data_IF_016603550068
#
_entry.id   IF_016603550068
#
_cell.length_a   1.000
_cell.length_b   1.000
_cell.length_c   1.000
_cell.angle_alpha   90.00
_cell.angle_beta   90.00
_cell.angle_gamma   90.00
#
_symmetry.space_group_name_H-M   'P 1'
#
loop_
_entity.id
_entity.type
_entity.pdbx_description
1 polymer ?
#
# COMPACT_ATOMS: atom_id res chain seq x y z
N UNK A 1 -5.76 -27.58 35.43
CA UNK A 1 -6.47 -26.85 35.86
C UNK A 1 -6.65 -26.21 34.43
N UNK A 2 -7.75 -25.54 33.81
CA UNK A 2 -7.50 -24.84 32.69
C UNK A 2 -7.58 -23.58 32.88
N UNK A 3 -6.25 -22.85 32.15
CA UNK A 3 -5.37 -22.03 32.20
C UNK A 3 -6.39 -20.97 31.57
N UNK A 4 -6.84 -19.63 32.41
CA UNK A 4 -7.77 -18.13 31.90
C UNK A 4 -6.50 -17.49 31.12
N UNK A 5 -6.08 -17.47 29.62
CA UNK A 5 -5.31 -16.51 29.03
C UNK A 5 -5.23 -15.78 29.33
N UNK A 6 -6.69 -14.85 28.70
CA UNK A 6 -7.31 -13.63 29.13
C UNK A 6 -6.87 -12.74 30.06
N UNK A 7 -6.86 -13.66 31.66
CA UNK A 7 -6.66 -13.48 33.24
C UNK A 7 -5.46 -12.73 32.91
N UNK A 8 -4.49 -14.12 32.10
CA UNK A 8 -3.06 -13.65 31.99
C UNK A 8 -2.50 -12.24 31.23
N UNK A 9 -3.09 -12.53 30.14
CA UNK A 9 -2.88 -11.00 29.41
C UNK A 9 -2.95 -9.96 30.71
N UNK A 10 -4.12 -10.19 31.21
CA UNK A 10 -5.10 -8.58 31.84
C UNK A 10 -3.46 -8.38 32.80
N UNK A 11 -3.14 -9.58 33.50
CA UNK A 11 -1.79 -9.44 34.38
C UNK A 11 -1.02 -8.37 33.93
N UNK A 12 -0.42 -8.50 32.69
CA UNK A 12 0.59 -8.16 31.99
C UNK A 12 0.50 -6.81 31.08
N UNK A 13 -0.89 -6.52 31.10
CA UNK A 13 -1.37 -5.46 30.13
C UNK A 13 -0.74 -3.62 29.96
N UNK A 14 -0.53 -3.47 31.82
CA UNK A 14 0.87 -2.24 30.74
C UNK A 14 2.14 -2.49 31.07
N UNK A 15 2.50 -3.56 31.31
CA UNK A 15 4.30 -4.06 30.63
C UNK A 15 4.06 -4.20 29.65
N UNK A 16 2.85 -4.79 28.64
CA UNK A 16 2.91 -4.85 27.00
C UNK A 16 2.87 -3.29 26.62
N UNK A 17 1.76 -2.49 27.60
CA UNK A 17 1.75 -1.40 26.83
C UNK A 17 3.16 -0.52 26.94
N UNK A 18 3.84 -0.25 27.48
CA UNK A 18 4.90 0.16 28.07
C UNK A 18 5.76 -0.43 26.80
N UNK A 19 5.89 -1.47 26.40
CA UNK A 19 6.96 -2.25 25.76
C UNK A 19 6.50 -1.70 24.16
N UNK A 20 5.27 -1.70 24.12
CA UNK A 20 4.82 -1.38 22.97
C UNK A 20 4.98 0.24 22.53
N UNK A 21 4.54 0.79 23.61
CA UNK A 21 4.69 2.60 23.23
C UNK A 21 6.52 2.70 23.15
N UNK A 22 7.04 2.00 23.61
CA UNK A 22 9.02 2.20 23.57
C UNK A 22 9.07 2.14 21.78
N UNK A 23 8.51 0.77 21.66
CA UNK A 23 8.59 0.32 19.51
C UNK A 23 7.99 1.21 19.24
N UNK A 24 6.31 1.85 19.30
CA UNK A 24 5.89 2.90 18.22
C UNK A 24 6.34 4.37 18.76
N UNK A 25 7.17 4.46 19.26
CA UNK A 25 8.22 5.92 19.77
C UNK A 25 9.80 5.73 18.38
N UNK A 26 9.58 4.80 17.88
CA UNK A 26 10.82 4.44 16.60
C UNK A 26 10.40 4.95 15.62
N UNK A 27 10.43 6.08 14.64
CA UNK A 27 10.25 6.22 13.63
C UNK A 27 11.48 5.30 12.41
N UNK A 28 10.17 4.33 12.02
CA UNK A 28 11.31 2.78 11.39
C UNK A 28 10.85 2.74 9.99
N UNK A 29 10.32 4.15 9.59
CA UNK A 29 10.15 4.53 8.52
C UNK A 29 11.20 4.13 6.85
N UNK A 30 11.42 3.64 6.35
CA UNK A 30 12.79 3.15 5.03
C UNK A 30 12.97 4.55 4.42
N UNK A 31 14.03 4.91 4.33
CA UNK A 31 14.64 6.18 4.06
C UNK A 31 15.83 5.83 3.58
N UNK A 32 16.03 5.62 2.39
CA UNK A 32 16.92 5.49 1.08
C UNK A 32 18.20 6.60 1.21
N UNK A 33 18.05 7.56 1.55
CA UNK A 33 18.91 8.54 1.76
C UNK A 33 19.95 8.24 2.31
N UNK A 34 19.92 7.47 3.13
CA UNK A 34 20.57 7.12 4.68
C UNK A 34 20.89 5.45 4.72
N UNK A 35 21.21 5.15 3.63
CA UNK A 35 21.64 3.43 3.66
C UNK A 35 22.58 2.79 3.67
N UNK A 36 23.78 2.23 4.14
CA UNK A 36 24.98 1.74 3.94
C UNK A 36 24.86 0.69 4.71
N UNK A 37 26.51 -0.16 5.04
CA UNK A 37 26.30 -1.49 5.18
C UNK A 37 25.92 -2.09 6.13
N UNK A 38 25.25 -0.97 7.31
CA UNK A 38 24.73 -1.39 8.70
C UNK A 38 23.17 -1.32 8.47
N UNK A 39 22.87 -0.02 7.88
CA UNK A 39 21.65 0.20 7.72
C UNK A 39 20.79 -0.06 6.48
N UNK A 40 20.61 -1.28 5.92
CA UNK A 40 20.35 -1.80 4.64
C UNK A 40 18.92 -1.00 4.26
N UNK A 41 18.23 -0.67 4.85
CA UNK A 41 16.79 0.33 4.82
C UNK A 41 16.84 1.65 5.50
N UNK A 42 17.70 2.07 6.22
CA UNK A 42 17.66 3.24 7.08
C UNK A 42 18.18 2.82 8.40
N UNK A 43 18.07 3.98 8.85
CA UNK A 43 18.58 4.06 10.33
C UNK A 43 17.27 3.93 11.05
N UNK A 44 16.37 4.07 10.70
CA UNK A 44 15.06 3.69 11.87
C UNK A 44 14.62 2.45 11.59
N UNK A 45 14.52 1.69 10.60
CA UNK A 45 14.03 0.33 10.65
C UNK A 45 15.23 -0.43 11.24
N UNK A 46 16.25 -0.52 11.29
CA UNK A 46 17.43 -1.12 12.38
C UNK A 46 17.08 -0.95 14.03
N UNK A 47 16.97 0.60 14.16
CA UNK A 47 16.73 0.87 15.28
C UNK A 47 15.46 0.13 16.01
N UNK A 48 14.63 -0.17 15.71
CA UNK A 48 13.33 -0.90 15.78
C UNK A 48 13.57 -2.10 16.26
N UNK A 49 15.06 -2.91 15.18
CA UNK A 49 14.81 -4.22 15.21
C UNK A 49 15.69 -4.46 16.53
N UNK A 50 16.82 -3.70 16.90
CA UNK A 50 17.24 -4.03 17.87
C UNK A 50 16.92 -3.18 19.20
N UNK A 51 15.79 -2.47 19.27
CA UNK A 51 15.05 -2.69 20.23
C UNK A 51 14.17 -3.48 20.42
N UNK A 52 13.74 -4.50 20.15
CA UNK A 52 12.42 -5.43 19.91
C UNK A 52 13.41 -6.53 20.56
N UNK A 53 15.16 -6.98 19.38
CA UNK A 53 15.67 -8.10 19.70
C UNK A 53 16.18 -7.51 21.64
N UNK A 54 16.43 -6.52 21.80
CA UNK A 54 16.59 -6.40 22.88
C UNK A 54 15.91 -6.22 24.71
N UNK A 55 14.86 -6.30 23.67
CA UNK A 55 12.89 -6.73 25.25
C UNK A 55 13.26 -8.16 24.99
N UNK A 56 13.54 -8.95 23.88
CA UNK A 56 13.77 -10.57 23.70
C UNK A 56 14.77 -11.04 24.69
N UNK A 57 16.01 -10.18 24.17
CA UNK A 57 16.73 -10.57 25.31
C UNK A 57 16.86 -10.06 27.12
N UNK A 58 15.65 -9.10 27.20
CA UNK A 58 15.41 -9.03 28.79
C UNK A 58 15.15 -9.93 29.43
N UNK A 59 14.10 -10.74 28.30
CA UNK A 59 13.13 -11.67 28.79
C UNK A 59 13.37 -13.15 29.08
N UNK A 60 14.93 -13.27 28.53
CA UNK A 60 15.77 -14.61 28.39
C UNK A 60 15.60 -15.14 27.12
N UNK A 61 15.37 -14.79 25.95
CA UNK A 61 15.36 -15.44 24.58
C UNK A 61 16.80 -15.52 24.29
N UNK A 62 17.33 -16.39 23.71
CA UNK A 62 18.13 -16.26 22.73
C UNK A 62 18.15 -15.43 21.24
N UNK A 63 18.27 -14.36 21.50
CA UNK A 63 18.04 -13.55 19.64
C UNK A 63 18.96 -13.97 18.77
N UNK A 64 18.98 -13.80 17.48
CA UNK A 64 20.27 -13.40 16.27
C UNK A 64 19.77 -11.98 15.70
N UNK A 65 21.03 -11.40 14.78
CA UNK A 65 20.50 -10.43 14.18
C UNK A 65 20.87 -11.05 12.74
N UNK A 66 20.33 -10.70 11.80
CA UNK A 66 20.68 -11.23 10.61
C UNK A 66 21.56 -9.94 9.87
N UNK A 67 22.61 -9.11 9.96
CA UNK A 67 23.27 -7.69 9.49
C UNK A 67 22.33 -6.79 9.12
N UNK A 68 21.25 -6.96 10.32
CA UNK A 68 20.49 -5.36 10.51
C UNK A 68 19.00 -5.69 9.35
N UNK A 69 18.96 -6.54 8.71
CA UNK A 69 17.80 -6.92 7.72
C UNK A 69 17.05 -7.85 8.39
N UNK A 70 17.11 -8.33 9.40
CA UNK A 70 15.81 -9.12 10.27
C UNK A 70 16.65 -9.62 11.26
N UNK A 71 15.90 -10.34 12.19
CA UNK A 71 16.67 -10.38 13.43
C UNK A 71 15.54 -12.25 13.63
N UNK A 72 15.52 -12.48 14.82
CA UNK A 72 14.75 -13.70 15.23
C UNK A 72 15.06 -14.33 16.71
N UNK A 73 14.40 -14.69 17.14
CA UNK A 73 14.67 -15.73 18.48
C UNK A 73 13.79 -17.28 18.47
N UNK A 74 14.16 -17.95 19.40
CA UNK A 74 13.73 -19.55 18.98
C UNK A 74 13.02 -19.76 20.68
N UNK A 75 11.83 -20.41 21.16
CA UNK A 75 11.20 -21.10 22.33
C UNK A 75 10.99 -22.18 21.70
N UNK A 76 11.48 -23.58 22.81
CA UNK A 76 10.52 -24.38 22.84
C UNK A 76 11.76 -25.44 22.22
N UNK A 77 11.19 -26.93 21.89
CA UNK A 77 12.19 -27.90 21.21
C UNK A 77 11.29 -28.40 20.29
N UNK A 78 11.75 -29.45 19.64
CA UNK A 78 11.31 -30.68 18.82
C UNK A 78 11.96 -29.86 17.41
N UNK A 79 11.88 -31.07 15.99
CA UNK A 79 12.12 -30.89 14.90
C UNK A 79 11.44 -29.91 13.99
N UNK A 80 10.12 -29.76 14.66
CA UNK A 80 9.28 -29.43 13.50
C UNK A 80 9.19 -27.74 14.17
N UNK A 81 9.29 -27.12 13.38
CA UNK A 81 9.40 -25.25 13.58
C UNK A 81 8.23 -24.49 12.87
N UNK A 82 7.83 -23.74 13.66
CA UNK A 82 6.36 -22.63 13.45
C UNK A 82 7.19 -21.26 13.58
N UNK A 83 7.06 -21.09 12.39
CA UNK A 83 7.55 -19.38 11.87
C UNK A 83 6.06 -18.68 12.71
N UNK A 84 6.66 -17.51 13.17
CA UNK A 84 5.67 -16.37 13.39
C UNK A 84 6.71 -15.30 12.34
N UNK A 85 5.79 -14.65 11.46
CA UNK A 85 6.44 -13.76 10.96
C UNK A 85 5.56 -12.35 11.19
N UNK A 86 6.53 -11.03 11.04
CA UNK A 86 6.03 -10.37 11.72
C UNK A 86 7.12 -9.23 10.85
N UNK A 87 7.11 -7.44 11.51
CA UNK A 87 7.86 -6.97 10.42
C UNK A 87 7.76 -5.39 11.52
N UNK A 88 8.64 -4.63 11.23
CA UNK A 88 9.23 -3.44 12.58
C UNK A 88 9.40 -2.16 11.70
N UNK A 89 9.10 -2.17 10.07
CA UNK A 89 9.07 -1.24 9.73
C UNK A 89 8.05 -0.71 9.31
N UNK A 90 7.68 0.75 9.08
CA UNK A 90 6.01 1.63 8.53
C UNK A 90 5.92 2.22 7.47
N UNK A 91 5.22 2.28 6.73
CA UNK A 91 4.52 3.23 5.89
C UNK A 91 5.04 4.72 6.25
N UNK A 92 5.56 6.14 5.53
CA UNK A 92 5.50 6.77 6.00
C UNK A 92 4.42 7.42 6.39
N UNK A 93 4.39 8.26 7.42
CA UNK A 93 3.24 9.05 8.14
C UNK A 93 2.38 9.44 7.47
N UNK A 94 2.97 9.93 6.74
CA UNK A 94 2.28 11.38 5.93
C UNK A 94 1.64 12.49 6.71
N UNK A 95 0.11 12.76 5.99
CA UNK A 95 -0.65 14.35 6.74
C UNK A 95 -1.89 14.33 7.34
N UNK A 96 -2.33 14.74 8.12
CA UNK A 96 -3.20 14.21 8.27
C UNK A 96 -3.95 14.34 9.48
N UNK A 97 -2.58 13.72 10.61
CA UNK A 97 -2.48 13.43 11.94
C UNK A 97 -2.92 14.88 13.02
N UNK A 98 -3.64 14.23 14.14
CA UNK A 98 -4.09 15.65 14.90
C UNK A 98 -3.26 15.48 15.94
N UNK A 99 -1.96 14.27 15.88
CA UNK A 99 -1.18 14.20 16.96
C UNK A 99 -0.11 13.57 15.90
N UNK A 100 1.20 14.34 17.25
CA UNK A 100 2.66 13.11 16.44
C UNK A 100 2.06 11.71 16.60
N UNK A 101 2.65 11.22 14.96
CA UNK A 101 2.34 9.73 14.49
C UNK A 101 3.01 8.80 15.36
N UNK A 102 4.35 9.45 16.05
CA UNK A 102 5.45 8.18 16.66
C UNK A 102 5.35 8.62 17.98
N UNK A 103 4.12 8.92 18.59
CA UNK A 103 4.05 9.49 19.83
C UNK A 103 2.85 8.98 20.73
N UNK A 104 3.01 7.96 20.80
CA UNK A 104 1.62 7.35 21.17
C UNK A 104 0.35 7.74 21.65
N UNK A 105 -0.57 7.61 21.16
CA UNK A 105 -1.94 8.43 22.61
C UNK A 105 -2.80 7.44 22.60
N UNK A 106 -3.51 7.39 24.12
CA UNK A 106 -4.27 6.63 24.20
C UNK A 106 -6.02 7.64 24.20
N UNK A 107 -6.83 7.54 23.07
CA UNK A 107 -7.83 7.90 23.46
C UNK A 107 -9.03 7.33 23.18
N UNK A 108 -10.23 7.77 24.24
CA UNK A 108 -11.49 7.09 23.98
C UNK A 108 -11.49 4.98 23.57
N UNK A 109 -10.53 4.59 24.62
CA UNK A 109 -10.01 3.29 24.29
C UNK A 109 -9.12 2.80 23.42
N UNK A 110 -8.99 3.68 22.21
CA UNK A 110 -8.03 3.21 20.81
C UNK A 110 -6.93 4.21 20.95
N UNK A 111 -5.99 3.06 20.72
CA UNK A 111 -3.95 4.10 21.00
C UNK A 111 -4.14 4.57 19.01
N UNK A 112 -3.66 5.10 19.25
CA UNK A 112 -3.45 5.95 17.97
C UNK A 112 -1.87 6.65 17.89
N UNK A 113 -1.17 5.61 16.64
CA UNK A 113 0.19 6.19 16.38
C UNK A 113 0.51 5.18 15.25
N UNK A 114 1.19 5.71 14.49
CA UNK A 114 1.71 4.93 13.51
C UNK A 114 2.37 3.64 13.42
N UNK A 115 2.22 2.62 13.10
CA UNK A 115 2.53 1.26 13.12
C UNK A 115 1.68 0.55 14.65
N UNK A 116 1.02 1.08 15.60
CA UNK A 116 -0.25 0.57 16.45
C UNK A 116 -1.27 -0.86 15.80
N UNK A 117 -1.40 -0.87 14.45
CA UNK A 117 -2.30 -1.88 13.57
C UNK A 117 -1.56 -2.29 13.03
N UNK A 118 0.14 -2.24 12.13
CA UNK A 118 0.77 -2.70 11.41
C UNK A 118 1.91 -1.90 11.27
N UNK A 119 3.01 -3.09 11.86
CA UNK A 119 2.89 -4.28 12.58
C UNK A 119 3.00 -4.52 13.86
N UNK A 120 3.61 -3.29 14.22
CA UNK A 120 4.09 -3.34 15.76
C UNK A 120 3.22 -4.10 16.73
N UNK A 121 2.05 -3.06 16.62
CA UNK A 121 1.12 -4.03 17.75
C UNK A 121 0.75 -5.25 17.80
N UNK A 122 0.39 -5.93 16.67
CA UNK A 122 0.17 -7.34 16.46
C UNK A 122 1.06 -8.42 16.34
N UNK A 123 2.81 -7.80 16.30
CA UNK A 123 4.14 -8.24 16.75
C UNK A 123 4.19 -8.31 18.22
N UNK A 124 3.97 -7.44 18.83
CA UNK A 124 3.96 -7.43 20.51
C UNK A 124 3.23 -7.85 21.01
N UNK A 125 1.70 -8.43 20.56
CA UNK A 125 0.48 -9.36 20.85
C UNK A 125 0.94 -11.14 20.88
N UNK A 126 1.51 -11.43 19.53
CA UNK A 126 2.24 -12.14 19.61
C UNK A 126 3.47 -12.64 20.54
N UNK A 127 4.30 -11.51 20.63
CA UNK A 127 5.47 -11.46 21.56
C UNK A 127 5.07 -12.18 23.15
N UNK A 128 3.98 -11.34 23.41
CA UNK A 128 3.50 -11.09 24.95
C UNK A 128 2.90 -12.85 24.86
N UNK A 129 2.42 -13.43 23.62
CA UNK A 129 1.53 -14.83 23.62
C UNK A 129 2.29 -15.65 23.96
N UNK A 130 3.69 -15.76 23.38
CA UNK A 130 5.11 -16.32 23.89
C UNK A 130 5.74 -16.41 24.96
N UNK A 131 5.65 -14.86 25.69
CA UNK A 131 5.99 -14.51 26.80
C UNK A 131 5.57 -15.53 28.15
N UNK A 132 3.89 -15.46 27.53
CA UNK A 132 3.01 -15.65 29.21
C UNK A 132 3.49 -17.43 29.23
N UNK A 133 3.50 -17.61 27.92
CA UNK A 133 3.71 -19.39 27.69
C UNK A 133 4.98 -20.13 28.58
N UNK A 134 6.13 -18.82 28.21
CA UNK A 134 7.15 -19.47 28.58
C UNK A 134 7.26 -19.12 30.50
N UNK A 135 6.49 -17.93 30.61
CA UNK A 135 6.55 -17.51 32.72
C UNK A 135 5.94 -18.99 32.67
N UNK A 136 4.50 -19.04 32.29
CA UNK A 136 4.15 -20.25 33.00
C UNK A 136 4.63 -21.33 32.86
N UNK A 137 5.85 -21.74 31.79
CA UNK A 137 6.35 -23.29 31.86
C UNK A 137 5.43 -24.12 31.29
N UNK A 138 4.55 -23.71 30.12
CA UNK A 138 3.80 -24.84 29.62
C UNK A 138 4.66 -25.51 28.48
N UNK A 139 4.23 -26.58 28.50
CA UNK A 139 4.92 -27.33 27.44
C UNK A 139 4.41 -27.26 26.06
N UNK A 140 5.18 -27.04 25.22
CA UNK A 140 4.87 -26.86 23.50
C UNK A 140 5.74 -27.88 23.11
N UNK A 141 4.90 -28.39 21.91
CA UNK A 141 5.46 -29.76 20.97
C UNK A 141 6.11 -29.83 20.00
N UNK A 142 6.28 -28.20 19.75
CA UNK A 142 7.49 -27.38 18.16
C UNK A 142 8.50 -26.46 18.49
N UNK A 143 8.99 -26.26 18.09
CA UNK A 143 9.66 -25.19 18.09
C UNK A 143 9.08 -23.73 18.03
N UNK A 144 9.18 -22.75 17.98
CA UNK A 144 8.94 -21.64 17.62
C UNK A 144 9.57 -20.84 17.27
N UNK A 145 9.86 -20.47 15.95
CA UNK A 145 10.72 -19.35 15.43
C UNK A 145 10.20 -17.73 15.25
N UNK A 146 10.46 -17.01 16.12
CA UNK A 146 9.64 -15.61 16.09
C UNK A 146 10.63 -14.64 15.02
N UNK A 147 10.50 -14.66 14.01
CA UNK A 147 11.03 -13.64 12.79
C UNK A 147 10.36 -12.16 12.69
N UNK A 148 11.61 -11.06 12.64
CA UNK A 148 11.02 -9.65 12.44
C UNK A 148 11.92 -9.23 11.56
N UNK A 149 10.89 -8.36 10.50
CA UNK A 149 11.66 -7.93 9.28
C UNK A 149 11.88 -6.48 9.04
N UNK A 150 12.46 -5.60 8.36
CA UNK A 150 12.32 -4.40 8.67
C UNK A 150 12.38 -3.61 6.88
N UNK A 151 11.86 -4.15 6.11
CA UNK A 151 11.45 -3.71 4.90
C UNK A 151 10.67 -4.62 4.52
N UNK A 152 9.01 -5.17 5.12
CA UNK A 152 8.07 -5.84 4.35
C UNK A 152 7.47 -4.75 3.31
N UNK A 153 6.84 -3.27 4.14
CA UNK A 153 6.36 -2.78 3.86
C UNK A 153 6.80 -1.75 2.10
N UNK A 154 7.71 -2.02 1.36
CA UNK A 154 8.61 -1.24 0.42
C UNK A 154 9.13 -2.52 -0.24
N UNK A 155 9.84 -3.24 -0.42
CA UNK A 155 10.75 -5.02 -0.76
C UNK A 155 11.15 -6.03 -0.75
N UNK A 156 10.70 -6.75 0.78
CA UNK A 156 10.85 -7.48 1.23
C UNK A 156 12.22 -8.18 1.17
N UNK A 157 13.05 -6.65 0.97
CA UNK A 157 14.65 -7.52 0.55
C UNK A 157 14.93 -7.73 2.18
N UNK A 158 14.42 -7.66 2.97
CA UNK A 158 14.81 -8.22 4.87
C UNK A 158 14.71 -9.47 4.69
N UNK A 159 13.40 -9.98 4.15
CA UNK A 159 12.55 -11.59 4.16
C UNK A 159 13.67 -11.88 3.15
N UNK A 160 14.26 -11.79 2.35
CA UNK A 160 15.07 -12.71 0.63
C UNK A 160 16.50 -12.51 1.28
N UNK A 161 17.24 -11.85 2.13
CA UNK A 161 18.40 -11.42 2.90
C UNK A 161 18.28 -13.01 3.89
N UNK A 162 17.03 -12.33 4.63
CA UNK A 162 17.20 -13.96 6.13
C UNK A 162 17.61 -14.77 5.63
N UNK A 163 15.97 -15.36 4.53
CA UNK A 163 16.09 -16.98 4.05
C UNK A 163 17.14 -16.98 3.85
N UNK A 164 18.56 -16.72 2.87
CA UNK A 164 19.57 -16.80 2.10
C UNK A 164 20.73 -16.69 3.55
N UNK A 165 20.92 -16.32 4.10
CA UNK A 165 22.10 -16.31 5.01
C UNK A 165 21.62 -16.48 6.80
N UNK A 166 20.62 -16.60 7.27
CA UNK A 166 20.22 -17.44 8.37
C UNK A 166 20.81 -18.37 8.62
N UNK A 167 20.97 -19.37 7.86
CA UNK A 167 21.90 -20.46 8.07
C UNK A 167 20.63 -21.65 8.74
N UNK A 168 19.55 -21.50 9.02
CA UNK A 168 19.06 -22.91 9.65
C UNK A 168 17.95 -23.14 8.52
N UNK A 169 17.17 -24.18 9.10
CA UNK A 169 16.03 -24.77 8.27
C UNK A 169 14.99 -24.11 8.23
N UNK A 170 14.38 -23.63 7.27
CA UNK A 170 13.05 -22.94 7.08
C UNK A 170 11.95 -23.70 8.02
N UNK A 171 11.12 -22.88 8.21
CA UNK A 171 10.01 -22.92 9.22
C UNK A 171 9.17 -24.05 8.55
N UNK A 172 8.44 -25.44 9.34
CA UNK A 172 8.05 -26.17 8.24
C UNK A 172 6.49 -25.54 7.96
N UNK A 173 5.80 -24.50 8.90
CA UNK A 173 4.70 -23.99 8.76
C UNK A 173 4.92 -22.89 9.68
N UNK A 174 3.95 -21.71 9.30
CA UNK A 174 4.16 -20.47 10.25
C UNK A 174 2.40 -19.43 9.35
N UNK A 175 2.59 -18.35 10.47
CA UNK A 175 1.70 -17.21 10.48
C UNK A 175 2.35 -16.34 10.16
N UNK A 176 1.77 -15.01 9.85
CA UNK A 176 1.56 -13.81 9.91
C UNK A 176 0.69 -13.17 10.78
N UNK A 177 0.59 -12.55 12.10
CA UNK A 177 -0.02 -11.82 12.18
C UNK A 177 -0.76 -10.27 12.21
N UNK A 178 -0.04 -9.99 10.52
CA UNK A 178 -0.12 -8.63 9.74
C UNK A 178 -1.28 -8.43 9.11
N UNK A 179 -2.50 -8.80 9.18
CA UNK A 179 -3.89 -8.81 8.74
C UNK A 179 -5.00 -8.78 9.45
N UNK A 180 -6.21 -8.45 9.28
CA UNK A 180 -7.10 -8.72 10.53
C UNK A 180 -7.61 -9.65 11.00
N UNK A 181 -7.76 -9.70 12.31
CA UNK A 181 -8.20 -10.97 13.09
C UNK A 181 -10.29 -11.34 12.38
N UNK A 182 -9.99 -12.83 12.88
CA UNK A 182 -9.40 -13.97 13.82
C UNK A 182 -8.16 -14.45 12.89
N UNK A 183 -8.30 -14.66 11.55
CA UNK A 183 -7.63 -15.60 10.55
C UNK A 183 -8.07 -15.37 9.37
N UNK A 184 -7.44 -14.96 8.36
CA UNK A 184 -6.89 -14.79 6.69
C UNK A 184 -6.32 -15.84 6.57
N UNK A 185 -6.89 -16.88 5.93
CA UNK A 185 -6.76 -17.99 5.00
C UNK A 185 -6.46 -18.10 3.54
N UNK A 186 -6.33 -16.49 3.47
CA UNK A 186 -6.34 -16.71 1.72
C UNK A 186 -6.43 -15.01 0.95
N UNK A 187 -5.81 -15.14 -0.01
CA UNK A 187 -5.74 -13.18 -0.35
C UNK A 187 -5.74 -13.36 -1.71
N UNK A 188 -6.57 -12.20 -2.25
CA UNK A 188 -6.32 -12.38 -3.47
C UNK A 188 -5.10 -11.94 -4.13
N UNK A 189 -4.34 -12.66 -5.78
CA UNK A 189 -3.43 -12.10 -5.72
C UNK A 189 -3.40 -10.59 -6.31
N UNK A 190 -2.18 -10.18 -6.52
CA UNK A 190 -1.96 -8.77 -6.71
C UNK A 190 -1.51 -8.70 -8.02
N UNK A 191 -1.41 -7.96 -9.12
CA UNK A 191 -1.03 -7.25 -10.21
C UNK A 191 -0.90 -6.10 -10.48
N UNK A 192 -0.05 -5.15 -11.44
CA UNK A 192 -0.08 -3.92 -11.86
C UNK A 192 0.10 -3.57 -13.53
N UNK A 193 -1.10 -3.60 -14.14
CA UNK A 193 -0.98 -3.17 -15.46
C UNK A 193 -0.33 -1.86 -15.70
N UNK A 194 0.02 -1.66 -17.03
CA UNK A 194 0.69 -0.52 -17.10
C UNK A 194 0.20 -0.14 -18.59
N UNK A 195 -0.88 0.88 -18.67
CA UNK A 195 -1.08 1.15 -19.92
C UNK A 195 -0.84 2.35 -20.69
N UNK A 196 0.73 2.36 -22.12
CA UNK A 196 1.29 3.05 -22.10
C UNK A 196 0.50 3.76 -23.89
N UNK A 197 0.87 5.19 -23.64
CA UNK A 197 0.12 6.31 -25.03
C UNK A 197 2.03 6.83 -24.87
N UNK A 198 1.13 7.29 -26.56
CA UNK A 198 2.14 8.58 -26.96
C UNK A 198 1.38 9.92 -26.36
N UNK A 199 2.02 10.82 -26.29
CA UNK A 199 2.22 12.21 -26.14
C UNK A 199 1.46 13.20 -27.12
N UNK A 200 1.82 13.02 -28.04
CA UNK A 200 1.72 14.35 -29.21
C UNK A 200 0.67 14.28 -29.09
N UNK A 201 -0.47 15.15 -29.37
CA UNK A 201 -1.69 16.13 -29.63
C UNK A 201 -1.59 17.26 -30.33
N UNK A 202 -2.50 17.58 -31.23
CA UNK A 202 -2.63 18.55 -32.30
C UNK A 202 -4.10 18.62 -31.88
N UNK A 203 -4.24 20.32 -32.27
CA UNK A 203 -6.09 20.57 -31.86
C UNK A 203 -6.17 21.96 -31.50
N UNK A 204 -7.16 22.59 -31.12
CA UNK A 204 -7.08 24.01 -30.52
C UNK A 204 -6.95 23.90 -29.13
N UNK A 205 -7.85 22.62 -28.32
CA UNK A 205 -7.31 22.40 -27.07
C UNK A 205 -5.82 21.25 -26.85
N UNK A 206 -4.81 21.73 -26.42
CA UNK A 206 -3.73 21.01 -26.23
C UNK A 206 -3.77 20.89 -24.60
N UNK A 207 -3.64 19.30 -24.75
CA UNK A 207 -2.96 18.51 -23.24
C UNK A 207 -1.19 18.62 -22.80
N UNK A 208 -0.62 19.57 -22.26
CA UNK A 208 0.59 19.71 -21.78
C UNK A 208 1.13 18.82 -21.11
N UNK A 209 -0.03 19.08 -19.73
CA UNK A 209 0.53 17.08 -18.58
C UNK A 209 -0.74 16.92 -17.98
N UNK A 210 -0.68 16.10 -17.14
CA UNK A 210 -2.05 15.13 -16.73
C UNK A 210 -0.79 14.48 -15.79
N UNK A 211 -1.11 14.42 -14.36
CA UNK A 211 -0.81 13.69 -13.48
C UNK A 211 -1.58 13.44 -12.28
N UNK A 212 -1.95 12.23 -11.80
CA UNK A 212 -2.33 11.97 -10.59
C UNK A 212 -2.08 10.31 -9.81
N UNK A 213 -2.06 10.82 -8.97
CA UNK A 213 -1.64 9.50 -7.76
C UNK A 213 -0.39 9.43 -7.77
N UNK A 214 0.20 8.71 -6.17
CA UNK A 214 1.58 8.27 -5.75
C UNK A 214 2.12 7.33 -5.83
N UNK A 215 0.77 5.78 -5.74
CA UNK A 215 1.43 4.48 -5.96
C UNK A 215 0.09 4.02 -6.60
N UNK A 216 0.33 2.99 -6.86
CA UNK A 216 -0.63 1.87 -7.66
C UNK A 216 -1.42 1.39 -6.92
N UNK A 217 -0.85 0.63 -5.72
CA UNK A 217 -1.92 0.72 -5.04
C UNK A 217 -2.81 1.61 -3.63
N UNK A 218 -3.00 2.97 -4.12
CA UNK A 218 -4.23 4.22 -3.83
C UNK A 218 -4.77 4.35 -4.69
N UNK A 219 -6.27 5.05 -3.96
CA UNK A 219 -6.53 6.25 -4.62
C UNK A 219 -6.41 7.08 -5.18
N UNK A 220 -5.94 7.97 -6.00
CA UNK A 220 -5.57 9.21 -6.37
C UNK A 220 -6.52 10.39 -5.62
N UNK A 221 -5.58 10.76 -4.39
CA UNK A 221 -6.94 12.25 -3.68
C UNK A 221 -6.39 13.17 -4.50
N UNK A 222 -5.97 13.58 -5.27
CA UNK A 222 -5.66 14.77 -6.38
C UNK A 222 -5.63 14.20 -7.51
N UNK A 223 -5.22 15.13 -8.39
CA UNK A 223 -4.63 14.78 -9.70
C UNK A 223 -4.86 16.29 -10.24
N UNK A 224 -3.68 16.86 -11.38
CA UNK A 224 -3.22 18.10 -12.13
C UNK A 224 -3.13 18.07 -13.54
N UNK A 225 -3.80 18.93 -14.27
CA UNK A 225 -3.42 19.31 -15.59
C UNK A 225 -3.39 20.26 -16.27
N UNK A 226 -2.18 20.77 -16.80
CA UNK A 226 -2.04 21.95 -17.84
C UNK A 226 -2.35 21.96 -19.10
N UNK A 227 -3.04 22.70 -19.74
CA UNK A 227 -3.12 22.81 -21.06
C UNK A 227 -3.61 24.19 -21.34
N UNK A 228 -3.23 23.99 -22.83
CA UNK A 228 -3.88 25.38 -23.41
C UNK A 228 -5.49 25.34 -24.66
N UNK A 229 -5.70 26.14 -24.67
CA UNK A 229 -7.11 26.15 -25.83
C UNK A 229 -7.94 27.67 -26.19
N UNK A 230 -8.78 27.23 -26.66
CA UNK A 230 -9.26 28.98 -26.72
C UNK A 230 -10.21 29.20 -26.14
N UNK A 231 -10.40 28.86 -25.00
CA UNK A 231 -11.19 29.33 -23.22
C UNK A 231 -10.65 30.81 -22.99
N UNK A 232 -10.98 31.05 -22.14
CA UNK A 232 -10.89 32.26 -20.97
C UNK A 232 -10.82 31.65 -19.32
N UNK A 233 -10.13 32.24 -18.44
CA UNK A 233 -9.55 31.44 -17.52
C UNK A 233 -11.64 31.62 -16.64
N UNK A 234 -12.12 32.96 -16.85
CA UNK A 234 -13.50 33.01 -16.25
C UNK A 234 -14.94 32.14 -16.80
N UNK A 235 -14.95 31.51 -18.13
CA UNK A 235 -15.40 30.39 -18.80
C UNK A 235 -14.97 29.29 -18.09
N UNK A 236 -13.25 28.98 -18.05
CA UNK A 236 -13.14 27.92 -17.39
C UNK A 236 -13.57 27.48 -15.79
N UNK A 237 -13.21 28.70 -15.04
CA UNK A 237 -13.69 28.76 -13.51
C UNK A 237 -15.09 28.15 -13.72
N UNK A 238 -16.04 28.55 -14.44
CA UNK A 238 -17.61 28.89 -14.47
C UNK A 238 -17.81 27.97 -14.70
N UNK A 239 -17.07 26.52 -15.86
CA UNK A 239 -17.38 25.45 -15.69
C UNK A 239 -16.75 24.22 -14.79
N UNK A 240 -15.46 24.46 -14.09
CA UNK A 240 -15.09 23.86 -13.12
C UNK A 240 -16.22 24.24 -11.80
N UNK A 241 -16.50 25.24 -11.78
CA UNK A 241 -17.45 25.71 -10.28
C UNK A 241 -18.50 24.79 -10.65
N UNK A 242 -19.44 24.72 -11.94
CA UNK A 242 -21.01 24.33 -12.19
C UNK A 242 -20.32 22.34 -12.25
N UNK A 243 -19.19 21.86 -12.67
CA UNK A 243 -19.01 20.56 -12.46
C UNK A 243 -18.50 20.35 -11.39
N UNK A 244 -18.36 20.57 -10.47
CA UNK A 244 -17.57 20.10 -9.19
C UNK A 244 -18.77 20.34 -8.03
N UNK A 245 -20.22 21.44 -8.59
CA UNK A 245 -21.27 21.54 -7.94
C UNK A 245 -22.00 20.02 -7.72
N UNK A 246 -22.01 19.06 -8.73
CA UNK A 246 -22.73 18.16 -9.29
C UNK A 246 -22.03 16.53 -9.01
N UNK A 247 -20.72 17.01 -8.55
CA UNK A 247 -20.14 15.89 -8.05
C UNK A 247 -19.16 15.72 -6.39
N UNK A 248 -18.80 14.89 -6.01
CA UNK A 248 -18.09 14.62 -4.67
C UNK A 248 -16.59 14.97 -4.53
N UNK A 249 -16.92 15.68 -5.24
CA UNK A 249 -15.05 16.80 -6.23
C UNK A 249 -15.38 18.01 -5.37
N UNK A 250 -13.85 18.71 -4.72
CA UNK A 250 -13.18 20.01 -5.05
C UNK A 250 -12.16 20.40 -6.50
N UNK A 251 -12.32 21.65 -6.71
CA UNK A 251 -11.26 22.06 -7.93
C UNK A 251 -10.94 23.04 -7.22
N UNK A 252 -9.65 23.66 -8.43
CA UNK A 252 -9.71 25.09 -8.53
C UNK A 252 -8.59 25.21 -9.95
N UNK A 253 -8.47 26.03 -10.79
CA UNK A 253 -8.06 26.33 -11.76
C UNK A 253 -7.41 27.90 -11.42
N UNK A 254 -6.06 28.20 -12.10
CA UNK A 254 -5.33 29.34 -12.91
C UNK A 254 -4.87 28.80 -14.29
N UNK A 255 -4.17 30.37 -14.52
CA UNK A 255 -3.56 30.75 -15.76
C UNK A 255 -2.36 31.41 -15.41
N UNK A 256 -1.19 30.37 -16.47
CA UNK A 256 -0.17 31.57 -16.72
C UNK A 256 0.36 31.11 -17.61
N UNK A 257 0.81 32.43 -18.38
CA UNK A 257 1.73 32.66 -19.49
C UNK A 257 0.62 31.51 -20.75
N UNK A 258 -0.69 31.89 -20.68
CA UNK A 258 -1.73 31.09 -21.76
C UNK A 258 -1.93 29.56 -21.73
N UNK A 259 -1.19 29.01 -20.38
CA UNK A 259 -1.33 27.34 -20.06
C UNK A 259 -2.46 28.06 -18.60
N UNK A 260 -3.55 27.24 -18.62
CA UNK A 260 -4.52 26.54 -17.59
C UNK A 260 -3.70 25.40 -16.42
N UNK A 261 -3.92 25.55 -15.40
CA UNK A 261 -3.57 24.60 -14.89
C UNK A 261 -4.40 24.31 -13.85
N UNK A 262 -5.63 23.42 -13.97
CA UNK A 262 -6.70 22.53 -13.47
C UNK A 262 -5.85 21.37 -12.33
N UNK A 263 -6.64 21.94 -10.79
CA UNK A 263 -6.67 20.41 -10.26
C UNK A 263 -7.93 20.23 -9.54
N UNK A 264 -7.96 18.89 -9.29
CA UNK A 264 -8.99 18.06 -9.12
C UNK A 264 -8.75 17.27 -7.64
N UNK A 265 -9.60 17.68 -6.34
CA UNK A 265 -8.87 16.82 -5.55
C UNK A 265 -10.55 15.52 -5.25
N UNK A 266 -10.55 14.58 -5.19
CA UNK A 266 -11.09 13.82 -4.19
C UNK A 266 -10.76 13.15 -2.87
N UNK A 267 -10.96 11.98 -2.60
CA UNK A 267 -10.70 11.12 -1.38
C UNK A 267 -9.76 9.93 -1.74
N UNK A 268 -8.63 10.17 -0.89
CA UNK A 268 -8.14 8.30 -1.21
C UNK A 268 -8.86 7.29 -0.65
N UNK A 269 -7.82 6.31 -0.97
CA UNK A 269 -8.48 4.97 0.09
C UNK A 269 -7.36 3.81 -0.42
N UNK A 270 -7.18 2.71 0.25
CA UNK A 270 -6.56 1.62 -0.39
C UNK A 270 -7.71 1.38 -1.16
N UNK A 271 -6.34 0.58 -2.31
CA UNK A 271 -6.49 -0.19 -3.80
C UNK A 271 -7.11 -0.93 -4.30
N UNK A 272 -7.69 -1.82 -2.82
CA UNK A 272 -7.90 -2.92 -2.62
C UNK A 272 -9.45 -3.00 -2.95
N UNK A 273 -10.03 -1.66 -1.93
CA UNK A 273 -11.27 -1.28 -2.52
C UNK A 273 -11.52 -0.16 -2.65
N UNK A 274 -11.51 0.36 -3.45
CA UNK A 274 -10.96 1.36 -4.67
C UNK A 274 -11.96 2.72 -4.89
N UNK A 275 -13.59 1.63 -4.64
CA UNK A 275 -15.12 2.35 -4.23
C UNK A 275 -15.49 2.66 -3.17
N UNK A 276 -14.11 2.73 -1.95
CA UNK A 276 -14.26 3.74 -0.82
C UNK A 276 -13.24 4.92 -1.20
N UNK A 277 -12.90 5.14 -1.75
CA UNK A 277 -12.22 6.69 -2.34
C UNK A 277 -12.71 7.25 -3.01
N UNK A 278 -12.34 8.02 -3.76
CA UNK A 278 -13.21 9.94 -4.75
C UNK A 278 -11.77 9.95 -5.62
N UNK A 279 -12.02 9.28 -6.86
CA UNK A 279 -10.35 8.83 -7.48
C UNK A 279 -10.17 10.86 -8.11
N UNK A 280 -9.82 11.47 -7.83
CA UNK A 280 -9.43 13.08 -8.13
C UNK A 280 -9.05 12.54 -9.76
N UNK A 281 -7.97 11.86 -10.42
CA UNK A 281 -7.70 11.75 -11.99
C UNK A 281 -8.36 11.10 -12.96
N UNK A 282 -9.45 10.28 -12.02
CA UNK A 282 -10.69 10.06 -13.53
C UNK A 282 -11.72 10.91 -13.37
N UNK A 283 -11.65 12.03 -12.29
CA UNK A 283 -12.76 13.40 -12.37
C UNK A 283 -12.35 14.62 -13.32
N UNK A 284 -10.76 14.44 -12.94
CA UNK A 284 -10.01 15.29 -14.03
C UNK A 284 -10.58 15.18 -15.39
N UNK A 285 -10.15 13.77 -15.39
CA UNK A 285 -10.26 13.51 -16.96
C UNK A 285 -11.66 13.65 -17.50
N UNK A 286 -12.72 13.58 -17.02
CA UNK A 286 -14.49 13.71 -17.15
C UNK A 286 -14.51 15.07 -17.02
N UNK A 287 -14.17 15.71 -16.23
CA UNK A 287 -14.15 17.52 -16.24
C UNK A 287 -13.50 17.83 -18.07
N UNK A 288 -12.30 17.41 -18.29
CA UNK A 288 -11.74 17.51 -19.31
C UNK A 288 -12.33 17.02 -20.77
N UNK A 289 -12.56 15.95 -20.72
CA UNK A 289 -13.76 15.15 -21.92
C UNK A 289 -14.63 16.48 -22.42
N UNK A 290 -15.30 17.29 -21.05
CA UNK A 290 -16.32 18.30 -21.96
C UNK A 290 -15.11 19.16 -23.11
N UNK A 291 -14.06 19.54 -23.33
CA UNK A 291 -13.33 20.18 -24.04
C UNK A 291 -13.00 19.51 -25.45
N UNK A 292 -13.06 20.46 -26.61
CA UNK A 292 -12.61 19.68 -27.91
C UNK A 292 -11.00 18.86 -27.71
N UNK A 293 -10.13 18.39 -27.09
CA UNK A 293 -9.15 17.75 -27.36
C UNK A 293 -9.09 16.73 -28.51
N UNK A 294 -7.67 16.50 -29.43
CA UNK A 294 -7.89 15.99 -30.64
C UNK A 294 -6.49 14.60 -30.31
N UNK A 295 -6.41 13.95 -30.94
CA UNK A 295 -5.35 12.58 -31.20
C UNK A 295 -5.64 12.04 -30.00
N UNK A 296 -4.13 11.52 -29.74
CA UNK A 296 -3.51 10.74 -28.38
C UNK A 296 -4.06 11.56 -27.01
N UNK A 297 -4.33 12.82 -26.81
CA UNK A 297 -4.83 13.49 -25.44
C UNK A 297 -6.32 13.29 -26.04
N UNK A 298 -7.24 13.32 -26.34
CA UNK A 298 -8.91 13.12 -26.30
C UNK A 298 -8.34 11.22 -26.28
N UNK A 299 -7.63 10.75 -26.79
CA UNK A 299 -7.75 8.59 -26.65
C UNK A 299 -7.43 8.57 -25.26
N UNK A 300 -6.72 9.52 -24.56
CA UNK A 300 -6.02 9.13 -23.16
C UNK A 300 -6.93 9.84 -21.99
N UNK A 301 -7.96 10.90 -21.97
CA UNK A 301 -8.56 11.44 -21.12
C UNK A 301 -10.06 10.46 -21.65
N UNK A 302 -10.79 10.13 -22.81
CA UNK A 302 -11.45 9.10 -23.25
C UNK A 302 -11.80 7.59 -22.23
N UNK A 303 -10.55 7.39 -22.46
CA UNK A 303 -10.44 5.99 -21.98
C UNK A 303 -10.63 6.05 -20.35
N UNK A 304 -10.10 7.22 -19.45
CA UNK A 304 -10.17 7.56 -18.17
C UNK A 304 -11.75 7.85 -18.14
N UNK A 305 -11.96 8.49 -18.83
CA UNK A 305 -13.53 9.31 -18.01
C UNK A 305 -14.52 8.18 -18.88
N UNK A 306 -14.02 7.71 -19.54
CA UNK A 306 -15.26 6.80 -20.00
C UNK A 306 -15.34 4.92 -19.68
N UNK A 307 -14.42 5.22 -19.37
CA UNK A 307 -13.74 3.24 -19.12
C UNK A 307 -13.45 3.60 -17.66
N UNK A 308 -12.44 3.65 -17.14
CA UNK A 308 -11.82 3.58 -16.04
C UNK A 308 -12.65 4.21 -14.76
N UNK A 309 -13.43 5.63 -14.90
CA UNK A 309 -14.11 6.16 -14.12
C UNK A 309 -14.88 5.12 -13.50
N UNK A 310 -15.33 5.27 -12.15
CA UNK A 310 -16.17 4.24 -11.68
C UNK A 310 -16.04 2.39 -12.12
N UNK A 311 -14.98 2.14 -12.61
CA UNK A 311 -14.93 1.26 -12.92
C UNK A 311 -14.24 -0.08 -11.94
N UNK A 312 -14.50 -0.28 -10.90
CA UNK A 312 -13.92 -0.20 -9.64
C UNK A 312 -13.49 -1.82 -9.69
N UNK A 313 -14.89 -2.85 -10.35
CA UNK A 313 -14.91 -3.95 -10.23
C UNK A 313 -14.50 -4.67 -11.70
N UNK A 314 -13.89 -3.66 -12.77
CA UNK A 314 -13.40 -3.93 -14.03
C UNK A 314 -14.42 -4.40 -15.05
N UNK A 315 -15.53 -4.17 -14.66
CA UNK A 315 -16.34 -4.36 -15.66
C UNK A 315 -16.89 -3.69 -17.12
N UNK A 316 -16.13 -2.33 -17.36
CA UNK A 316 -16.35 -1.92 -18.51
C UNK A 316 -15.03 -2.25 -19.29
N UNK A 317 -13.95 -2.50 -18.53
CA UNK A 317 -12.78 -2.82 -19.33
C UNK A 317 -12.78 -4.98 -19.43
N UNK A 318 -14.21 -5.38 -19.13
CA UNK A 318 -14.58 -6.71 -19.51
C UNK A 318 -13.96 -7.88 -18.46
N UNK A 319 -12.95 -7.24 -17.60
CA UNK A 319 -12.30 -8.21 -16.62
C UNK A 319 -12.98 -8.80 -15.66
N UNK A 320 -14.65 -8.25 -15.10
CA UNK A 320 -14.99 -8.70 -14.31
C UNK A 320 -14.85 -9.90 -13.77
N UNK A 321 -14.77 -10.18 -12.66
CA UNK A 321 -14.94 -11.80 -12.34
C UNK A 321 -15.13 -11.75 -10.69
N UNK A 322 -15.79 -13.00 -10.10
CA UNK A 322 -16.41 -12.68 -8.66
C UNK A 322 -15.96 -14.56 -8.49
N UNK A 323 -15.11 -14.88 -7.51
CA UNK A 323 -15.25 -16.15 -6.55
C UNK A 323 -15.95 -16.09 -5.85
N UNK A 324 -16.59 -17.07 -5.31
CA UNK A 324 -17.93 -17.52 -4.16
C UNK A 324 -17.41 -17.42 -2.63
N UNK A 325 -15.90 -17.36 -2.26
CA UNK A 325 -15.46 -17.38 -1.03
C UNK A 325 -14.42 -16.21 -0.76
N UNK A 326 -13.69 -15.71 -2.20
CA UNK A 326 -12.73 -14.36 -2.44
C UNK A 326 -13.63 -13.37 -2.96
N UNK A 327 -14.81 -13.17 -3.36
CA UNK A 327 -15.26 -11.94 -3.34
C UNK A 327 -15.22 -11.50 -5.13
N UNK A 328 -15.25 -10.31 -5.52
CA UNK A 328 -15.42 -10.01 -6.96
C UNK A 328 -13.42 -9.25 -6.82
N UNK A 329 -12.80 -9.42 -8.48
CA UNK A 329 -11.92 -9.02 -8.44
C UNK A 329 -12.17 -7.17 -8.62
N UNK A 330 -10.91 -6.25 -7.97
CA UNK A 330 -11.00 -4.73 -7.84
C UNK A 330 -9.96 -4.70 -8.45
N UNK A 331 -10.24 -3.21 -9.61
CA UNK A 331 -9.02 -2.24 -10.37
C UNK A 331 -9.36 -0.94 -9.51
N UNK A 332 -7.84 -0.71 -9.31
CA UNK A 332 -7.64 0.68 -8.75
C UNK A 332 -7.10 1.23 -10.14
N UNK A 333 -7.46 2.49 -10.78
CA UNK A 333 -6.45 3.37 -11.11
C UNK A 333 -5.82 4.28 -10.82
N UNK A 334 -4.59 3.80 -10.07
CA UNK A 334 -3.76 3.89 -9.02
C UNK A 334 -2.72 5.21 -9.19
N UNK A 335 -2.00 5.61 -10.79
CA UNK A 335 -1.38 6.11 -10.93
C UNK A 335 -1.37 6.52 -12.41
N UNK A 336 -1.21 8.18 -12.77
CA UNK A 336 -1.54 8.92 -14.29
C UNK A 336 -0.54 9.42 -14.34
N UNK A 337 -0.04 9.60 -15.66
CA UNK A 337 1.54 10.54 -16.11
C UNK A 337 1.23 10.62 -17.93
N UNK A 338 1.08 11.91 -18.18
CA UNK A 338 1.36 12.39 -19.29
C UNK A 338 1.98 13.63 -19.51
N UNK A 339 2.52 13.64 -20.63
CA UNK A 339 3.33 15.03 -20.69
C UNK A 339 3.07 14.73 -22.67
N UNK A 340 3.37 15.98 -23.23
CA UNK A 340 2.92 16.14 -24.80
C UNK A 340 4.55 15.61 -25.26
N UNK A 341 5.28 16.32 -24.97
CA UNK A 341 6.66 15.34 -25.40
C UNK A 341 7.14 14.48 -25.23
N UNK A 342 6.37 13.59 -23.95
CA UNK A 342 6.58 12.06 -23.98
C UNK A 342 6.33 10.84 -24.95
N UNK A 343 7.28 9.78 -25.27
CA UNK A 343 6.72 8.77 -26.12
C UNK A 343 6.00 7.94 -25.08
N UNK A 344 6.23 8.03 -23.62
CA UNK A 344 6.10 6.84 -23.07
C UNK A 344 5.23 7.52 -21.83
N UNK A 345 3.80 7.28 -22.11
CA UNK A 345 2.87 8.18 -21.11
C UNK A 345 2.01 7.02 -20.48
N UNK A 346 1.87 7.10 -18.89
CA UNK A 346 0.83 5.67 -18.39
C UNK A 346 0.12 5.81 -17.45
N UNK A 347 -1.06 4.69 -17.78
CA UNK A 347 -1.81 4.52 -16.69
C UNK A 347 -1.47 3.26 -16.33
N UNK A 348 -1.13 3.38 -14.85
CA UNK A 348 -1.16 2.11 -14.02
C UNK A 348 -2.04 1.68 -13.68
N UNK A 349 -2.92 0.32 -13.27
CA UNK A 349 -3.90 -0.15 -13.39
C UNK A 349 -3.35 -1.23 -11.98
N UNK A 350 -4.16 -1.20 -11.00
CA UNK A 350 -4.10 -2.07 -9.54
C UNK A 350 -5.07 -3.14 -9.58
N UNK A 351 -4.85 -4.51 -9.86
CA UNK A 351 -5.74 -5.49 -9.49
C UNK A 351 -5.47 -6.27 -8.24
N UNK A 352 -6.66 -6.68 -7.74
CA UNK A 352 -6.52 -7.83 -6.59
C UNK A 352 -7.61 -8.14 -7.10
N UNK A 353 -7.21 -10.12 -7.76
CA UNK A 353 -7.72 -10.87 -8.48
C UNK A 353 -7.87 -11.81 -7.58
N UNK A 354 -9.37 -12.30 -7.84
CA UNK A 354 -9.63 -13.65 -6.26
C UNK A 354 -8.70 -15.01 -7.72
N UNK A 355 -8.74 -16.22 -6.66
CA UNK A 355 -8.26 -17.71 -7.51
C UNK A 355 -8.60 -17.54 -8.73
N UNK A 356 -8.16 -18.34 -9.32
CA UNK A 356 -8.43 -19.21 -11.19
C UNK A 356 -8.49 -18.07 -11.98
N UNK A 357 -8.07 -16.44 -12.04
CA UNK A 357 -7.72 -15.08 -12.65
C UNK A 357 -6.37 -15.96 -13.49
N UNK A 358 -6.40 -15.98 -14.72
CA UNK A 358 -5.25 -16.05 -15.67
C UNK A 358 -4.44 -14.77 -15.34
N UNK A 359 -3.25 -14.06 -15.32
CA UNK A 359 -2.66 -12.35 -15.35
C UNK A 359 -2.36 -12.21 -16.88
N UNK A 360 -2.15 -13.65 -17.46
CA UNK A 360 -1.99 -13.32 -18.90
C UNK A 360 -3.26 -12.63 -19.69
N UNK A 361 -4.67 -13.06 -19.41
CA UNK A 361 -5.86 -12.61 -19.89
C UNK A 361 -6.33 -11.96 -19.59
N UNK A 362 -5.68 -10.83 -18.26
CA UNK A 362 -5.77 -9.38 -18.12
C UNK A 362 -5.13 -8.84 -18.85
N UNK A 363 -3.66 -8.90 -19.55
CA UNK A 363 -3.12 -8.01 -20.20
C UNK A 363 -3.77 -8.42 -21.65
N UNK A 364 -4.23 -9.67 -22.22
CA UNK A 364 -4.74 -9.38 -23.39
C UNK A 364 -6.06 -9.01 -23.95
N UNK A 365 -6.98 -8.90 -22.17
CA UNK A 365 -8.31 -7.85 -22.59
C UNK A 365 -7.92 -6.78 -22.54
N UNK A 366 -6.67 -5.90 -21.79
CA UNK A 366 -6.39 -4.54 -21.86
C UNK A 366 -6.14 -4.06 -23.29
N UNK A 367 -4.95 -4.91 -23.35
CA UNK A 367 -4.71 -4.83 -25.29
C UNK A 367 -5.47 -4.64 -25.75
N UNK A 368 -6.83 -5.25 -25.60
CA UNK A 368 -7.61 -4.92 -26.92
C UNK A 368 -8.74 -3.44 -26.34
N UNK A 369 -8.43 -2.51 -25.75
CA UNK A 369 -8.27 -1.20 -25.42
C UNK A 369 -8.61 -0.76 -26.36
N UNK A 370 -9.29 0.81 -26.90
CA UNK A 370 -8.87 1.49 -27.88
C UNK A 370 -7.90 2.35 -26.90
N UNK A 371 -6.90 2.80 -28.07
CA UNK A 371 -5.78 3.92 -27.39
C UNK A 371 -4.45 4.15 -26.67
N UNK A 372 -4.69 2.85 -25.94
CA UNK A 372 -3.15 2.51 -25.27
C UNK A 372 -2.63 1.73 -26.62
N UNK A 373 -1.34 2.17 -27.01
CA UNK A 373 0.01 1.66 -27.97
C UNK A 373 0.71 0.35 -27.18
N UNK A 374 0.74 -0.17 -26.18
CA UNK A 374 1.07 -1.57 -25.22
C UNK A 374 0.55 -1.65 -24.13
N UNK A 375 0.35 -2.84 -23.67
CA UNK A 375 0.40 -2.95 -22.25
C UNK A 375 1.59 -3.70 -21.40
N UNK A 376 1.95 -3.46 -20.33
CA UNK A 376 2.98 -4.14 -19.59
C UNK A 376 2.17 -4.58 -18.70
N UNK A 377 2.57 -5.91 -17.85
CA UNK A 377 2.27 -6.05 -16.88
C UNK A 377 3.58 -5.56 -15.51
N UNK A 378 3.89 -5.61 -14.15
CA UNK A 378 4.84 -5.77 -13.26
C UNK A 378 5.35 -6.92 -13.38
N UNK A 379 6.65 -6.77 -13.08
CA UNK A 379 7.89 -7.72 -12.56
C UNK A 379 7.46 -8.14 -11.75
N UNK A 380 7.74 -6.83 -10.48
CA UNK A 380 7.40 -7.04 -9.46
C UNK A 380 6.19 -6.46 -8.26
N UNK A 381 6.02 -7.15 -7.08
CA UNK A 381 4.55 -7.30 -6.71
C UNK A 381 3.46 -8.26 -7.15
N UNK A 382 3.61 -9.00 -8.59
CA UNK A 382 2.90 -9.71 -8.47
C UNK A 382 2.84 -10.53 -7.51
N UNK A 383 1.91 -11.04 -6.37
CA UNK A 383 1.34 -12.08 -5.90
C UNK A 383 0.48 -12.70 -6.27
N UNK A 384 0.43 -14.76 -6.72
CA UNK A 384 -0.58 -15.06 -7.52
C UNK A 384 -1.39 -15.49 -5.80
#
# INVERSE_FOLDING_TARGET
MTIDFRAEVDKRKDALMEDLFGLLRINSERDDSKVDDKHPFGPGPVKALEHFLALAERDGYKTRNIDNYAGDFEFGQGDEVLGIFAHLDVVPAGSGWDTDPYEPVIKDGKLYARGSSDDKGPTMACYYALKIIKELELPVSKRVRFIVGTDEESGWGDMEYYFAHNGLKDPDFGFSPDAEFPIINGEKGNITAYLHFEGQNDGEFSLVSFNGGLRENMVPESASADFTGPITLKELEAKLKDFVAEQEVTGQVTEEAGVFHVIIHGKSAHGMMPQNGINGATYLALFLSQFDFQGNAKTYLDLIAETLHKDFFAEKTGLANTDPKMGELTMNAGVFNFAKESEDNTIALNFRYPQGVDTDAIKADLEKLEGPKAVSLSEHGHVP
#
